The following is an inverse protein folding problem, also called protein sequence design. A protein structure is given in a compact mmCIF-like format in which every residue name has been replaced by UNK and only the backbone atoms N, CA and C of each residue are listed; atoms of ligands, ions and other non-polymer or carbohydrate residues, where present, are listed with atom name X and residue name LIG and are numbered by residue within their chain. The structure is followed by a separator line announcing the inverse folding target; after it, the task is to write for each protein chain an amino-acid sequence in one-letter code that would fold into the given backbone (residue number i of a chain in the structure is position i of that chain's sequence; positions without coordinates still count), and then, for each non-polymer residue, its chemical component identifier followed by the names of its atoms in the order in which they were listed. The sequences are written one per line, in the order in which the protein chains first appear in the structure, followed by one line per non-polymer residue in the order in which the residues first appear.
data_IF_486685607474
#
_entry.id   IF_486685607474
#
_cell.length_a   1.000
_cell.length_b   1.000
_cell.length_c   1.000
_cell.angle_alpha   90.00
_cell.angle_beta   90.00
_cell.angle_gamma   90.00
#
_symmetry.space_group_name_H-M   'P 1'
#
loop_
_entity.id
_entity.type
_entity.pdbx_description
1 polymer ?
#
# COMPACT_ATOMS: atom_id res chain seq x y z
N UNK A 1 -14.44 -1.03 23.24
CA UNK A 1 -14.67 -1.85 22.48
C UNK A 1 -13.94 -1.78 20.71
N UNK A 2 -12.42 -1.93 20.34
CA UNK A 2 -12.08 -1.41 18.98
C UNK A 2 -13.28 -1.92 17.94
N UNK A 3 -13.66 -0.76 17.07
CA UNK A 3 -15.00 -0.80 16.56
C UNK A 3 -14.13 -1.44 15.31
N UNK A 4 -15.16 -2.64 15.18
CA UNK A 4 -15.02 -3.35 13.69
C UNK A 4 -14.92 -2.49 12.67
N UNK A 5 -13.90 -2.52 12.05
CA UNK A 5 -14.13 -1.71 10.66
C UNK A 5 -14.63 -2.66 9.97
N UNK A 6 -15.82 -1.89 9.27
CA UNK A 6 -16.74 -2.59 8.34
C UNK A 6 -15.75 -2.52 7.03
N UNK A 7 -16.20 -3.67 5.91
CA UNK A 7 -15.19 -3.89 4.80
C UNK A 7 -15.71 -3.32 3.69
N UNK A 8 -16.17 -2.06 3.93
CA UNK A 8 -16.27 -0.68 3.18
C UNK A 8 -15.40 0.37 2.54
N UNK A 9 -13.76 -0.32 3.35
CA UNK A 9 -12.69 0.53 3.37
C UNK A 9 -11.86 0.42 2.10
N UNK A 10 -12.32 1.34 1.28
CA UNK A 10 -11.17 1.26 -0.24
C UNK A 10 -9.88 1.23 0.29
N UNK A 11 -9.00 0.90 0.35
CA UNK A 11 -7.62 1.00 0.19
C UNK A 11 -6.87 1.41 -0.83
N UNK A 12 -7.55 2.58 -1.28
CA UNK A 12 -7.36 3.29 -2.57
C UNK A 12 -6.78 4.84 -2.00
N UNK A 13 -5.19 4.64 -1.06
CA UNK A 13 -4.72 5.28 -0.11
C UNK A 13 -3.91 6.38 -1.18
N UNK A 14 -4.23 7.61 -1.52
CA UNK A 14 -3.66 8.48 -2.52
C UNK A 14 -3.09 9.61 -1.49
N UNK A 15 -1.63 10.43 -1.76
CA UNK A 15 -1.01 11.52 -1.20
C UNK A 15 -1.15 12.03 -2.10
N UNK A 16 -1.55 13.40 -1.70
CA UNK A 16 -2.66 14.35 -0.02
C UNK A 16 -3.60 13.17 -0.26
N UNK A 17 -4.21 13.19 0.72
CA UNK A 17 -5.72 12.34 1.35
C UNK A 17 -6.56 13.32 0.52
N UNK A 18 -7.70 12.63 0.07
CA UNK A 18 -8.94 13.63 -0.90
C UNK A 18 -10.05 13.57 0.69
N UNK A 19 -10.77 14.38 1.10
CA UNK A 19 -10.76 14.60 1.80
C UNK A 19 -12.41 13.78 1.32
N UNK A 20 -12.76 12.35 2.86
CA UNK A 20 -13.84 11.95 2.34
C UNK A 20 -14.87 11.91 3.69
N UNK A 21 -15.86 11.51 3.81
CA UNK A 21 -16.67 11.68 5.08
C UNK A 21 -17.28 9.58 5.02
N UNK A 22 -16.25 8.82 5.25
CA UNK A 22 -16.51 7.67 5.81
C UNK A 22 -15.19 7.45 6.57
N UNK A 23 -16.06 6.89 8.04
CA UNK A 23 -15.81 7.10 9.21
C UNK A 23 -14.51 6.05 9.42
N UNK A 24 -13.58 5.62 8.82
CA UNK A 24 -12.41 4.42 8.88
C UNK A 24 -11.55 5.48 9.28
N UNK A 25 -11.58 5.87 10.84
CA UNK A 25 -10.46 7.39 10.99
C UNK A 25 -9.15 6.97 11.25
N UNK A 26 -8.75 5.84 12.15
CA UNK A 26 -7.82 5.89 12.44
C UNK A 26 -6.47 5.45 11.66
N UNK A 27 -6.91 4.18 10.68
CA UNK A 27 -6.36 3.22 10.38
C UNK A 27 -5.80 4.45 8.57
N UNK A 28 -6.78 5.22 7.83
CA UNK A 28 -6.50 5.86 6.97
C UNK A 28 -5.84 7.00 7.42
N UNK A 29 -6.26 7.79 8.18
CA UNK A 29 -5.08 8.70 8.82
C UNK A 29 -3.77 8.42 9.17
N UNK A 30 -3.95 6.98 10.09
CA UNK A 30 -2.67 6.68 10.02
C UNK A 30 -1.49 6.52 8.46
N UNK A 31 -2.55 5.70 7.91
CA UNK A 31 -1.82 5.60 6.17
C UNK A 31 -1.47 6.87 5.33
N UNK A 32 -2.58 7.63 5.90
CA UNK A 32 -1.80 8.99 4.77
C UNK A 32 -1.55 10.07 5.61
N UNK A 33 -0.41 9.55 6.77
CA UNK A 33 0.46 10.36 7.61
C UNK A 33 1.85 10.17 6.93
N UNK A 34 2.40 11.47 6.52
CA UNK A 34 3.91 11.46 5.80
C UNK A 34 4.79 10.26 5.81
N UNK A 35 4.89 9.94 7.73
CA UNK A 35 5.80 8.83 7.45
C UNK A 35 5.79 7.28 7.53
N UNK A 36 4.22 7.28 7.67
CA UNK A 36 3.53 6.09 7.28
C UNK A 36 3.95 5.81 5.55
N UNK A 37 3.46 6.58 4.76
CA UNK A 37 3.39 6.65 2.99
C UNK A 37 4.92 6.63 2.97
N UNK A 38 6.03 7.37 3.58
CA UNK A 38 7.47 6.85 3.25
C UNK A 38 7.93 6.06 3.66
N UNK A 39 7.29 5.10 4.32
CA UNK A 39 8.22 4.02 5.41
C UNK A 39 8.30 2.78 4.54
N UNK A 40 10.14 2.54 3.82
CA UNK A 40 9.86 1.58 3.24
C UNK A 40 9.26 0.15 3.83
N UNK A 41 8.87 -0.89 2.90
CA UNK A 41 8.41 -2.14 3.12
C UNK A 41 9.69 -2.85 3.70
N UNK A 42 9.40 -3.85 4.70
CA UNK A 42 10.72 -4.78 5.66
C UNK A 42 11.58 -5.36 4.23
N UNK A 43 10.63 -5.93 3.62
CA UNK A 43 11.13 -6.58 2.14
C UNK A 43 11.65 -5.78 1.17
N UNK A 44 11.44 -4.67 0.83
CA UNK A 44 12.07 -3.10 0.33
C UNK A 44 13.32 -3.05 0.88
N UNK A 45 13.67 -3.35 2.36
CA UNK A 45 14.96 -2.92 3.19
C UNK A 45 15.52 -3.81 2.79
N UNK A 46 15.23 -4.80 2.86
CA UNK A 46 16.12 -6.34 2.73
C UNK A 46 16.55 -6.21 1.19
N UNK A 47 16.03 -6.30 0.10
CA UNK A 47 16.08 -6.03 -1.03
C UNK A 47 17.57 -5.05 -1.31
N UNK A 48 17.09 -3.73 -1.18
CA UNK A 48 18.27 -2.82 -1.24
C UNK A 48 19.29 -3.40 -0.60
N UNK A 49 19.64 -3.50 0.62
CA UNK A 49 20.60 -3.66 1.46
C UNK A 49 21.21 -5.09 0.79
N UNK A 50 21.19 -5.72 -0.50
CA UNK A 50 21.36 -6.59 -1.41
C UNK A 50 22.13 -6.16 -2.50
N UNK A 51 21.57 -4.59 -2.53
CA UNK A 51 21.75 -4.18 -3.98
C UNK A 51 21.09 -4.89 -4.86
N UNK A 52 19.98 -4.96 -4.60
CA UNK A 52 19.06 -5.35 -5.33
C UNK A 52 17.91 -4.11 -5.39
N UNK A 53 16.96 -4.14 -7.18
CA UNK A 53 16.18 -3.10 -7.08
C UNK A 53 15.01 -3.79 -6.91
N UNK A 54 13.64 -2.88 -6.03
CA UNK A 54 12.49 -3.15 -5.53
C UNK A 54 11.43 -2.96 -6.86
N UNK A 55 10.81 -3.67 -7.53
CA UNK A 55 9.76 -3.21 -8.28
C UNK A 55 8.55 -3.35 -7.82
N UNK A 56 7.99 -2.72 -7.69
CA UNK A 56 6.27 -3.24 -7.48
C UNK A 56 5.36 -3.03 -8.86
N UNK A 57 5.24 -4.23 -8.95
CA UNK A 57 4.43 -4.18 -10.49
C UNK A 57 2.91 -4.49 -10.18
N UNK A 58 1.89 -3.54 -10.75
CA UNK A 58 0.59 -3.81 -10.67
C UNK A 58 -0.30 -5.30 -10.97
N UNK A 59 -0.62 -5.78 -9.75
CA UNK A 59 -1.45 -7.50 -10.54
C UNK A 59 -2.60 -6.87 -11.12
N UNK A 60 -2.05 -6.84 -12.78
CA UNK A 60 -3.58 -6.88 -13.61
C UNK A 60 -2.72 -8.01 -14.49
N UNK A 61 -4.00 -8.60 -14.72
CA UNK A 61 -3.74 -10.05 -15.45
C UNK A 61 -2.60 -10.75 -15.25
N UNK A 62 -2.51 -11.79 -14.49
CA UNK A 62 -1.12 -12.98 -14.56
C UNK A 62 -0.78 -12.99 -15.69
N UNK A 63 -1.58 -12.92 -17.31
CA UNK A 63 -0.87 -13.35 -18.59
C UNK A 63 0.00 -12.25 -18.96
N UNK A 64 0.23 -10.94 -18.45
CA UNK A 64 1.53 -9.74 -18.48
C UNK A 64 2.32 -9.97 -17.78
N UNK A 65 2.32 -11.33 -17.22
CA UNK A 65 3.29 -11.16 -15.60
C UNK A 65 4.38 -11.38 -16.44
N UNK A 66 5.89 -10.24 -16.84
CA UNK A 66 7.06 -10.76 -17.50
C UNK A 66 7.51 -11.85 -16.72
N UNK A 67 7.81 -12.50 -15.42
CA UNK A 67 8.23 -13.49 -15.08
C UNK A 67 7.60 -14.91 -15.25
N UNK A 68 6.36 -14.97 -16.23
CA UNK A 68 5.54 -16.10 -16.25
C UNK A 68 5.91 -16.19 -17.94
N UNK A 69 6.27 -14.84 -19.12
CA UNK A 69 6.24 -14.79 -20.39
C UNK A 69 7.42 -16.22 -20.82
N UNK A 70 7.24 -16.99 -20.40
CA UNK A 70 8.58 -17.88 -21.17
C UNK A 70 8.34 -19.03 -22.38
#
# INVERSE_FOLDING_TARGET
LPAKCSPKCTNNLTYPPKPTNIPCYLARILANHKNFFRQKSALEELLLSRGHKCIFLPKFHCELNPIEMY
#
